data_IF_250968093159
#
_entry.id   IF_250968093159
#
_cell.length_a   1.000
_cell.length_b   1.000
_cell.length_c   1.000
_cell.angle_alpha   90.00
_cell.angle_beta   90.00
_cell.angle_gamma   90.00
#
_symmetry.space_group_name_H-M   'P 1'
#
loop_
_entity.id
_entity.type
_entity.pdbx_description
1 polymer ?
#
# COMPACT_ATOMS: atom_id res chain seq x y z
N UNK A 1 -7.83 18.64 -82.17
CA UNK A 1 -7.42 18.85 -81.06
C UNK A 1 -8.28 17.68 -80.76
N UNK A 2 -7.95 16.48 -80.67
CA UNK A 2 -8.90 15.08 -80.27
C UNK A 2 -8.28 14.91 -78.66
N UNK A 3 -9.41 15.40 -77.75
CA UNK A 3 -9.27 14.47 -76.43
C UNK A 3 -9.05 13.37 -76.07
N UNK A 4 -7.80 12.77 -75.48
CA UNK A 4 -7.78 11.00 -75.21
C UNK A 4 -8.61 11.21 -73.85
N UNK A 5 -9.39 10.65 -74.05
CA UNK A 5 -10.12 10.32 -72.58
C UNK A 5 -9.50 8.77 -72.20
N UNK A 6 -8.59 8.92 -71.08
CA UNK A 6 -7.95 7.51 -70.82
C UNK A 6 -9.19 6.66 -70.15
N UNK A 7 -9.62 5.50 -71.22
CA UNK A 7 -10.79 4.43 -70.09
C UNK A 7 -9.95 4.19 -68.72
N UNK A 8 -10.35 4.57 -68.19
CA UNK A 8 -9.82 3.87 -66.83
C UNK A 8 -10.54 2.39 -66.50
N UNK A 9 -9.86 1.38 -66.82
CA UNK A 9 -9.64 -0.18 -66.84
C UNK A 9 -10.71 -0.75 -65.58
N UNK A 10 -11.68 -0.80 -65.49
CA UNK A 10 -12.46 -1.30 -64.11
C UNK A 10 -11.67 -2.95 -63.81
N UNK A 11 -10.75 -2.65 -63.27
CA UNK A 11 -10.12 -4.65 -62.97
C UNK A 11 -10.94 -4.81 -61.87
N UNK A 12 -12.26 -5.31 -61.56
CA UNK A 12 -13.25 -6.18 -60.87
C UNK A 12 -12.67 -7.31 -61.02
N UNK A 13 -11.27 -7.55 -60.65
CA UNK A 13 -10.69 -9.06 -60.30
C UNK A 13 -12.08 -9.57 -59.08
N UNK A 14 -12.39 -10.86 -59.49
CA UNK A 14 -13.09 -11.55 -58.72
C UNK A 14 -12.20 -12.09 -57.45
N UNK A 15 -12.85 -12.43 -56.38
CA UNK A 15 -12.01 -12.68 -54.96
C UNK A 15 -12.00 -14.29 -55.49
N UNK A 16 -11.05 -14.60 -55.44
CA UNK A 16 -10.97 -16.69 -55.38
C UNK A 16 -11.22 -17.09 -54.10
N UNK A 17 -12.15 -18.32 -54.01
CA UNK A 17 -12.44 -18.79 -52.33
C UNK A 17 -11.57 -19.32 -51.91
N UNK A 18 -9.84 -19.43 -52.30
CA UNK A 18 -8.91 -20.19 -51.91
C UNK A 18 -7.96 -18.69 -51.07
N UNK A 19 -8.27 -17.62 -51.56
CA UNK A 19 -7.78 -16.30 -51.19
C UNK A 19 -8.71 -15.70 -49.55
N UNK A 20 -10.15 -15.99 -50.20
CA UNK A 20 -10.69 -16.03 -48.63
C UNK A 20 -10.43 -17.07 -47.51
N UNK A 21 -9.93 -18.07 -48.07
CA UNK A 21 -10.13 -19.01 -46.98
C UNK A 21 -8.32 -18.82 -46.36
N UNK A 22 -8.00 -18.06 -47.23
CA UNK A 22 -6.26 -17.70 -46.33
C UNK A 22 -6.37 -16.38 -45.51
N UNK A 23 -7.67 -15.72 -46.06
CA UNK A 23 -7.71 -14.10 -45.32
C UNK A 23 -8.29 -14.28 -43.91
N UNK A 24 -9.13 -15.43 -43.69
CA UNK A 24 -10.17 -16.15 -42.54
C UNK A 24 -8.83 -16.68 -41.67
N UNK A 25 -8.16 -17.45 -42.28
CA UNK A 25 -7.24 -18.12 -41.11
C UNK A 25 -6.18 -17.43 -40.84
N UNK A 26 -5.73 -16.30 -41.76
CA UNK A 26 -4.39 -15.40 -40.85
C UNK A 26 -5.32 -14.59 -39.96
N UNK A 27 -6.90 -14.10 -40.28
CA UNK A 27 -7.94 -13.36 -39.17
C UNK A 27 -8.13 -14.47 -38.14
N UNK A 28 -8.22 -15.43 -38.29
CA UNK A 28 -8.94 -16.33 -36.83
C UNK A 28 -7.20 -16.15 -35.93
N UNK A 29 -5.94 -16.43 -36.65
CA UNK A 29 -4.58 -16.50 -36.05
C UNK A 29 -4.59 -15.12 -35.38
N UNK A 30 -4.89 -14.14 -35.79
CA UNK A 30 -4.61 -12.31 -35.11
C UNK A 30 -5.50 -12.49 -34.22
N UNK A 31 -6.78 -12.89 -34.48
CA UNK A 31 -7.62 -12.30 -33.25
C UNK A 31 -7.73 -12.98 -31.73
N UNK A 32 -7.10 -14.30 -32.39
CA UNK A 32 -6.68 -15.01 -30.71
C UNK A 32 -5.37 -14.91 -30.25
N UNK A 33 -4.35 -14.62 -30.52
CA UNK A 33 -3.17 -13.86 -30.29
C UNK A 33 -3.55 -12.34 -29.41
N UNK A 34 -4.77 -11.20 -30.28
CA UNK A 34 -5.07 -10.20 -29.62
C UNK A 34 -5.75 -10.17 -28.78
N UNK A 35 -6.86 -11.49 -28.12
CA UNK A 35 -7.52 -11.23 -27.32
C UNK A 35 -6.92 -12.07 -25.92
N UNK A 36 -5.70 -13.12 -25.97
CA UNK A 36 -5.04 -13.47 -25.41
C UNK A 36 -3.97 -12.19 -24.93
N UNK A 37 -3.79 -11.29 -25.72
CA UNK A 37 -2.65 -9.93 -25.17
C UNK A 37 -3.81 -9.08 -24.30
N UNK A 38 -4.73 -8.91 -24.68
CA UNK A 38 -6.14 -8.21 -23.96
C UNK A 38 -6.32 -8.64 -22.77
N UNK A 39 -6.36 -10.03 -22.59
CA UNK A 39 -6.55 -10.35 -20.95
C UNK A 39 -5.28 -10.40 -20.29
N UNK A 40 -4.13 -10.58 -20.65
CA UNK A 40 -2.64 -10.15 -20.11
C UNK A 40 -2.76 -8.76 -19.49
N UNK A 41 -3.25 -7.50 -20.66
CA UNK A 41 -2.69 -6.54 -20.44
C UNK A 41 -4.21 -6.03 -18.70
N UNK A 42 -5.12 -6.45 -19.04
CA UNK A 42 -5.86 -6.36 -17.81
C UNK A 42 -5.77 -6.90 -16.61
N UNK A 43 -5.29 -8.05 -16.38
CA UNK A 43 -4.59 -8.97 -15.10
C UNK A 43 -3.66 -7.92 -14.85
N UNK A 44 -2.47 -7.42 -15.50
CA UNK A 44 -1.83 -6.03 -15.35
C UNK A 44 -1.91 -5.21 -14.62
N UNK A 45 -3.32 -4.47 -15.44
CA UNK A 45 -3.98 -2.99 -14.95
C UNK A 45 -4.84 -3.25 -13.29
N UNK A 46 -5.19 -4.95 -13.02
CA UNK A 46 -5.68 -4.87 -12.05
C UNK A 46 -4.61 -5.06 -10.47
N UNK A 47 -3.23 -5.59 -11.30
CA UNK A 47 -2.14 -5.80 -10.47
C UNK A 47 -1.50 -4.41 -9.41
N UNK A 48 -1.49 -3.27 -11.09
CA UNK A 48 -1.53 -2.16 -10.66
C UNK A 48 -1.90 -1.57 -9.56
N UNK A 49 -3.71 -1.65 -9.72
CA UNK A 49 -4.69 -1.04 -8.85
C UNK A 49 -4.57 -1.58 -7.95
N UNK A 50 -4.59 -2.68 -7.40
CA UNK A 50 -4.06 -3.39 -6.12
C UNK A 50 -3.07 -2.65 -5.46
N UNK A 51 -1.79 -2.34 -6.03
CA UNK A 51 -1.01 -2.19 -5.79
C UNK A 51 -0.86 -0.54 -4.91
N UNK A 52 -1.65 0.14 -5.74
CA UNK A 52 -1.72 1.76 -5.15
C UNK A 52 -2.52 1.66 -4.49
N UNK A 53 -3.86 1.00 -4.46
CA UNK A 53 -4.42 1.09 -3.17
C UNK A 53 -3.88 0.73 -1.25
N UNK A 54 -2.95 -0.29 -1.78
CA UNK A 54 -1.91 -0.43 -0.81
C UNK A 54 -1.12 0.73 -0.62
N UNK A 55 -0.56 1.53 -1.23
CA UNK A 55 0.40 2.36 -1.38
C UNK A 55 0.20 3.85 -0.29
N UNK A 56 -1.67 3.66 -1.15
CA UNK A 56 -2.34 5.10 -0.48
C UNK A 56 -2.57 5.02 0.69
N UNK A 57 -2.77 3.82 0.91
CA UNK A 57 -3.53 3.14 2.38
C UNK A 57 -2.20 3.61 3.81
N UNK A 58 -0.93 2.80 3.18
CA UNK A 58 -0.04 2.98 3.73
C UNK A 58 0.96 4.25 3.90
N UNK A 59 0.76 5.11 3.15
CA UNK A 59 0.96 6.08 2.78
C UNK A 59 0.33 7.22 3.81
N UNK A 60 -1.06 7.28 3.97
CA UNK A 60 -1.95 7.77 4.54
C UNK A 60 -1.81 7.38 6.07
N UNK A 61 -1.67 6.21 6.60
CA UNK A 61 -1.40 5.80 7.93
C UNK A 61 0.03 6.21 8.36
N UNK A 62 0.82 6.24 7.79
CA UNK A 62 2.18 6.44 7.82
C UNK A 62 2.32 8.13 8.17
N UNK A 63 2.07 8.47 7.63
CA UNK A 63 2.12 10.15 7.27
C UNK A 63 1.31 10.87 8.66
N UNK A 64 0.01 10.12 8.77
CA UNK A 64 -0.64 10.63 10.16
C UNK A 64 0.53 10.56 11.13
N UNK A 65 0.84 9.26 11.60
CA UNK A 65 1.40 8.51 12.64
C UNK A 65 2.77 8.87 12.37
N UNK A 66 3.19 9.49 11.52
CA UNK A 66 4.54 10.27 11.68
C UNK A 66 4.71 11.84 12.31
N UNK A 67 3.50 12.90 11.63
CA UNK A 67 3.02 14.07 12.03
C UNK A 67 2.74 14.03 13.87
N UNK A 68 1.86 12.54 14.36
CA UNK A 68 1.78 12.55 15.47
C UNK A 68 2.60 12.22 16.57
N UNK A 69 3.68 11.06 16.24
CA UNK A 69 4.46 10.74 16.63
C UNK A 69 5.58 11.80 16.88
N UNK A 70 5.97 12.49 15.66
CA UNK A 70 7.03 14.13 16.20
C UNK A 70 6.56 15.11 16.67
N UNK A 71 5.47 15.25 17.47
CA UNK A 71 4.97 15.98 18.52
C UNK A 71 4.93 15.41 19.71
N UNK A 72 4.44 14.18 19.43
CA UNK A 72 4.28 13.63 21.03
C UNK A 72 5.29 13.37 21.94
N UNK A 73 5.05 12.69 23.13
CA UNK A 73 5.98 12.56 24.26
C UNK A 73 5.55 11.40 24.70
N UNK A 74 6.30 10.88 25.60
CA UNK A 74 6.39 9.78 26.24
C UNK A 74 6.18 8.09 25.83
N UNK A 75 7.12 7.92 25.13
CA UNK A 75 7.21 6.63 23.97
C UNK A 75 7.20 5.79 24.62
N UNK A 76 6.01 5.01 24.57
CA UNK A 76 6.20 3.15 25.17
C UNK A 76 5.69 2.83 24.18
N UNK A 77 6.96 1.71 24.34
CA UNK A 77 6.96 0.35 22.99
C UNK A 77 6.17 -0.88 24.05
N UNK A 78 5.14 -1.43 23.44
CA UNK A 78 3.94 -2.34 24.21
C UNK A 78 4.18 -3.65 23.95
N UNK A 79 4.33 -4.49 25.25
CA UNK A 79 4.66 -5.86 24.72
C UNK A 79 3.59 -6.85 24.56
N UNK A 80 2.51 -5.83 24.23
CA UNK A 80 0.98 -6.93 23.73
C UNK A 80 0.38 -5.92 22.35
N UNK A 81 -0.75 -6.55 22.34
CA UNK A 81 -1.72 -5.69 21.32
C UNK A 81 -2.59 -4.60 22.05
N UNK A 82 -2.55 -4.89 23.67
CA UNK A 82 -3.53 -4.22 24.26
C UNK A 82 -2.76 -3.03 25.11
N UNK A 83 -1.13 -3.20 25.17
CA UNK A 83 -0.76 -2.47 26.14
C UNK A 83 -0.73 -0.81 25.91
N UNK A 84 -1.75 -0.10 26.76
CA UNK A 84 -2.16 1.16 26.46
C UNK A 84 -0.97 2.06 27.21
N UNK A 85 -0.35 1.52 27.91
CA UNK A 85 0.55 2.58 28.56
C UNK A 85 1.62 3.43 28.06
N UNK A 86 1.67 4.57 28.92
CA UNK A 86 2.16 6.02 28.35
C UNK A 86 3.17 5.94 29.07
N UNK A 87 3.98 5.27 30.15
CA UNK A 87 5.28 5.38 30.48
C UNK A 87 6.30 4.48 29.65
N UNK A 88 7.39 5.92 29.49
CA UNK A 88 8.59 5.93 28.96
C UNK A 88 8.85 4.39 28.54
N UNK A 89 9.14 3.53 27.30
CA UNK A 89 9.41 2.61 27.27
C UNK A 89 10.30 1.90 25.99
N UNK A 90 11.64 1.48 25.90
CA UNK A 90 12.21 1.25 24.75
C UNK A 90 11.65 -0.14 24.31
N UNK A 91 12.07 -0.52 23.13
CA UNK A 91 12.39 -1.80 22.38
C UNK A 91 12.72 -1.90 21.35
N UNK A 92 14.45 -1.69 21.51
CA UNK A 92 15.38 -1.92 20.48
C UNK A 92 15.77 -3.50 19.87
N UNK A 93 15.36 -4.24 20.24
CA UNK A 93 15.37 -5.73 20.19
C UNK A 93 14.04 -6.36 19.19
N UNK A 94 14.72 -7.33 18.06
CA UNK A 94 13.61 -8.08 17.18
C UNK A 94 12.61 -8.92 18.75
N UNK A 95 11.27 -9.04 18.25
CA UNK A 95 10.58 -8.81 16.93
C UNK A 95 10.19 -7.30 16.99
N UNK A 96 10.55 -6.49 18.09
CA UNK A 96 9.68 -4.93 18.61
C UNK A 96 8.63 -5.02 19.17
N UNK A 97 7.71 -4.40 19.11
CA UNK A 97 6.46 -3.95 20.09
C UNK A 97 5.41 -4.26 18.83
N UNK A 98 4.45 -5.10 19.63
CA UNK A 98 2.97 -4.79 18.47
C UNK A 98 2.38 -3.77 18.54
N UNK A 99 2.32 -3.01 19.62
CA UNK A 99 1.78 -1.96 20.03
C UNK A 99 2.93 -0.57 20.22
N UNK A 100 2.30 0.40 20.01
CA UNK A 100 2.95 1.43 20.13
C UNK A 100 2.28 2.70 20.39
N UNK A 101 2.70 3.64 21.92
CA UNK A 101 1.96 4.17 23.16
C UNK A 101 2.68 5.59 22.96
N UNK A 102 1.80 6.96 23.05
CA UNK A 102 2.48 7.83 23.68
C UNK A 102 1.27 8.85 23.60
N UNK A 103 1.89 10.60 24.22
CA UNK A 103 1.30 11.43 24.79
C UNK A 103 1.13 12.59 23.32
N UNK A 104 0.24 12.34 22.79
CA UNK A 104 -0.18 13.47 21.79
C UNK A 104 0.00 15.00 22.59
N UNK A 105 0.37 16.01 21.52
CA UNK A 105 0.34 17.70 21.54
C UNK A 105 -0.58 17.97 22.51
N UNK A 106 -2.30 17.39 22.46
CA UNK A 106 -2.99 17.87 23.35
C UNK A 106 -3.04 16.99 24.80
N UNK A 107 -2.24 16.09 24.63
CA UNK A 107 -2.26 15.83 26.64
C UNK A 107 -2.97 14.09 26.55
N UNK A 108 -3.89 14.07 25.17
CA UNK A 108 -4.06 12.59 24.66
C UNK A 108 -3.50 11.74 24.60
N UNK A 109 -3.21 10.12 25.71
CA UNK A 109 -2.92 8.84 25.18
C UNK A 109 -3.36 8.31 24.11
N UNK A 110 -2.43 8.05 22.93
CA UNK A 110 -2.59 7.76 21.54
C UNK A 110 -1.78 6.06 21.86
N UNK A 111 -2.54 5.17 21.35
CA UNK A 111 -2.43 4.19 20.85
C UNK A 111 -2.25 3.43 19.64
N UNK A 112 -1.07 3.38 18.60
CA UNK A 112 -1.17 2.52 17.62
C UNK A 112 -1.33 1.03 17.34
N UNK A 113 -1.63 0.43 16.97
CA UNK A 113 -1.48 -1.20 16.99
C UNK A 113 -1.62 -1.78 15.53
N UNK A 114 -1.56 -2.76 15.41
CA UNK A 114 -2.37 -4.38 14.26
C UNK A 114 -3.71 -5.37 15.24
N UNK A 115 -4.73 -4.80 14.41
CA UNK A 115 -5.80 -5.80 15.27
C UNK A 115 -6.54 -6.24 13.49
N UNK A 116 -6.97 -7.71 13.44
CA UNK A 116 -7.36 -7.76 12.63
C UNK A 116 -7.27 -7.57 11.04
N UNK A 117 -5.99 -7.78 10.83
CA UNK A 117 -5.39 -6.82 9.72
C UNK A 117 -5.24 -5.26 9.24
N UNK A 118 -5.79 -4.74 10.13
CA UNK A 118 -5.88 -3.52 9.95
C UNK A 118 -5.28 -2.41 10.76
N UNK A 119 -4.43 -1.23 10.40
CA UNK A 119 -4.22 -0.74 11.76
C UNK A 119 -5.16 0.09 12.41
N UNK A 120 -5.18 0.33 13.59
CA UNK A 120 -6.21 0.87 14.48
C UNK A 120 -5.11 2.59 15.29
N UNK A 121 -5.69 3.05 15.73
CA UNK A 121 -5.68 4.42 16.32
C UNK A 121 -6.67 4.35 17.98
N UNK A 122 -6.21 4.04 18.51
CA UNK A 122 -7.38 4.34 19.84
C UNK A 122 -6.90 5.33 20.86
N UNK A 123 -7.78 5.75 21.22
CA UNK A 123 -7.43 6.87 22.18
C UNK A 123 -7.92 6.73 23.72
N UNK A 124 -7.10 7.49 24.57
CA UNK A 124 -6.87 7.12 26.44
C UNK A 124 -6.93 5.40 26.60
N UNK A 125 -6.24 4.52 25.69
CA UNK A 125 -7.12 3.34 26.24
C UNK A 125 -8.30 2.97 26.25
N UNK A 126 -8.70 3.32 25.61
CA UNK A 126 -10.21 2.77 25.36
C UNK A 126 -10.49 1.82 24.06
N UNK A 127 -10.63 0.91 24.02
CA UNK A 127 -10.75 -0.01 22.83
C UNK A 127 -11.67 0.56 21.75
N UNK A 128 -13.17 1.21 22.41
CA UNK A 128 -14.27 1.67 22.09
C UNK A 128 -14.11 2.20 20.90
N UNK A 129 -12.53 3.50 21.28
CA UNK A 129 -12.78 4.54 20.33
C UNK A 129 -11.98 4.17 19.31
N UNK A 130 -11.51 2.69 19.06
CA UNK A 130 -10.55 2.61 17.79
C UNK A 130 -10.44 3.20 16.15
N UNK A 131 -10.59 4.20 15.84
CA UNK A 131 -10.60 4.46 14.71
C UNK A 131 -9.58 3.44 13.44
N UNK A 132 -9.99 3.33 12.70
CA UNK A 132 -9.58 1.93 11.60
C UNK A 132 -9.02 2.92 10.85
N UNK A 133 -7.46 2.78 10.62
CA UNK A 133 -6.96 3.76 9.39
C UNK A 133 -6.56 3.86 8.11
N UNK A 134 -6.93 2.07 7.78
CA UNK A 134 -6.79 1.44 6.38
C UNK A 134 -7.83 1.19 6.10
N UNK A 135 -8.26 0.84 4.61
CA UNK A 135 -9.26 0.47 4.07
C UNK A 135 -9.49 -0.96 3.98
N UNK A 136 -10.57 -1.52 4.08
CA UNK A 136 -10.95 -3.12 4.08
C UNK A 136 -9.47 -3.73 3.32
N UNK A 137 -9.34 -3.35 1.77
CA UNK A 137 -8.78 -3.72 0.68
C UNK A 137 -7.27 -3.85 0.82
N UNK A 138 -6.89 -3.38 2.05
CA UNK A 138 -5.31 -3.31 2.67
C UNK A 138 -5.26 -3.97 3.63
N UNK A 139 -4.71 -5.29 3.34
CA UNK A 139 -4.68 -5.99 4.42
C UNK A 139 -3.65 -6.14 4.83
N UNK A 140 -2.86 -5.62 6.43
CA UNK A 140 -1.83 -5.06 6.96
C UNK A 140 -1.65 -6.63 7.37
N UNK A 141 -0.61 -7.10 6.98
CA UNK A 141 0.15 -8.73 8.02
C UNK A 141 1.26 -8.89 8.84
N UNK A 142 2.14 -7.36 9.36
CA UNK A 142 3.08 -6.67 9.85
C UNK A 142 3.06 -5.28 10.22
N UNK A 143 2.89 -5.16 11.54
CA UNK A 143 3.03 -3.91 12.17
C UNK A 143 4.23 -4.31 13.15
N UNK A 144 5.15 -3.45 13.72
CA UNK A 144 6.02 -3.64 14.46
C UNK A 144 6.80 -1.79 15.00
N UNK A 145 6.79 -1.59 15.86
CA UNK A 145 7.71 -0.60 16.34
C UNK A 145 8.77 -0.49 17.47
N UNK A 146 9.96 -0.22 16.76
CA UNK A 146 10.99 0.01 17.68
C UNK A 146 11.08 1.01 17.87
N UNK A 147 11.33 1.01 19.68
CA UNK A 147 11.49 2.30 20.43
C UNK A 147 13.01 2.34 21.02
N UNK A 148 13.57 3.71 20.50
CA UNK A 148 14.99 4.10 21.22
C UNK A 148 15.14 5.54 22.25
N UNK A 149 15.65 5.43 23.28
CA UNK A 149 15.84 6.98 23.56
C UNK A 149 14.28 7.48 24.55
N UNK A 150 13.39 6.33 24.77
CA UNK A 150 12.50 7.38 25.02
C UNK A 150 12.01 7.59 26.67
N UNK A 151 13.05 6.70 27.89
CA UNK A 151 13.53 6.86 29.30
C UNK A 151 13.93 8.43 29.39
N UNK A 152 13.70 9.18 30.08
CA UNK A 152 14.11 10.65 30.22
C UNK A 152 15.74 10.56 31.00
N UNK A 153 16.48 10.98 30.74
CA UNK A 153 17.77 11.46 31.01
C UNK A 153 19.00 9.98 30.95
N UNK A 154 18.42 9.80 29.55
CA UNK A 154 19.47 8.65 28.54
C UNK A 154 20.18 9.39 27.51
N UNK A 155 20.66 10.81 27.46
CA UNK A 155 20.83 11.95 26.27
C UNK A 155 20.66 11.19 24.88
N UNK A 156 20.10 10.30 25.01
CA UNK A 156 19.21 9.86 23.55
C UNK A 156 18.02 10.51 23.02
N UNK A 157 18.05 11.33 21.79
CA UNK A 157 16.91 11.56 21.33
C UNK A 157 15.76 10.56 21.14
N UNK A 158 14.71 10.61 21.60
CA UNK A 158 13.37 9.54 21.31
C UNK A 158 13.13 9.35 19.57
N UNK A 159 13.83 8.08 19.03
CA UNK A 159 12.99 7.88 18.15
C UNK A 159 12.23 6.31 18.07
N UNK A 160 10.92 6.51 17.36
CA UNK A 160 10.63 5.30 16.73
C UNK A 160 10.84 4.79 14.96
N UNK A 161 11.26 3.18 15.18
CA UNK A 161 11.48 2.82 13.69
C UNK A 161 9.61 2.10 13.41
N UNK A 162 9.35 2.37 12.42
CA UNK A 162 8.19 1.70 11.75
C UNK A 162 8.40 0.70 11.24
N UNK A 163 8.20 -0.97 10.89
CA UNK A 163 8.15 -1.70 10.43
C UNK A 163 6.15 -1.59 9.84
N UNK A 164 6.03 -1.79 8.14
CA UNK A 164 4.96 -2.00 8.06
C UNK A 164 5.30 -2.90 6.77
N UNK A 165 4.07 -4.30 7.00
CA UNK A 165 3.82 -5.22 5.96
C UNK A 165 2.84 -4.93 5.26
N UNK A 166 2.57 -4.50 3.98
CA UNK A 166 0.64 -4.74 3.35
C UNK A 166 0.63 -6.03 2.09
N UNK A 167 -0.21 -6.44 2.08
CA UNK A 167 -0.94 -6.45 0.95
C UNK A 167 -2.17 -6.46 0.13
N UNK A 168 -2.33 -6.31 -1.16
CA UNK A 168 -3.83 -5.77 -1.49
C UNK A 168 -4.29 -6.95 -3.04
N UNK A 169 -5.10 -7.32 -3.26
CA UNK A 169 -5.75 -8.41 -4.28
C UNK A 169 -6.42 -9.84 -3.97
N UNK A 170 -7.77 -9.97 -4.47
CA UNK A 170 -8.55 -10.86 -4.49
C UNK A 170 -8.02 -12.37 -4.81
N UNK A 171 -7.42 -12.42 -5.86
CA UNK A 171 -6.70 -13.03 -6.28
C UNK A 171 -4.96 -13.72 -5.79
N UNK A 172 -4.60 -14.55 -5.94
CA UNK A 172 -2.71 -15.04 -5.66
C UNK A 172 -2.42 -14.29 -7.08
N UNK A 173 -3.04 -14.06 -8.27
CA UNK A 173 -2.50 -13.71 -9.57
C UNK A 173 -2.17 -12.42 -9.70
N UNK A 174 -3.12 -11.82 -9.07
CA UNK A 174 -3.24 -10.13 -8.90
C UNK A 174 -2.68 -9.52 -7.57
N UNK A 175 -2.29 -10.65 -6.53
CA UNK A 175 -1.61 -10.44 -5.24
C UNK A 175 -0.37 -8.91 -5.53
N UNK A 176 -1.06 -8.19 -4.39
CA UNK A 176 0.78 -7.20 -4.91
C UNK A 176 1.11 -6.76 -2.99
N UNK A 177 2.27 -7.25 -2.66
CA UNK A 177 2.92 -7.09 -1.36
C UNK A 177 3.99 -5.90 -1.29
N UNK A 178 3.58 -5.23 -0.62
CA UNK A 178 4.88 -3.86 0.16
C UNK A 178 5.41 -4.32 1.64
N UNK A 179 6.44 -3.49 1.60
CA UNK A 179 6.73 -3.77 2.93
C UNK A 179 7.90 -2.27 3.30
N UNK A 180 7.56 -1.50 4.06
CA UNK A 180 8.13 -0.31 4.12
C UNK A 180 8.31 -0.15 5.40
N UNK A 181 9.91 0.15 6.03
CA UNK A 181 10.19 1.06 7.02
C UNK A 181 10.51 2.72 7.09
N UNK A 182 10.04 3.50 8.02
CA UNK A 182 10.30 4.74 8.40
C UNK A 182 10.79 4.99 10.13
N UNK A 183 11.41 5.89 9.99
CA UNK A 183 12.18 6.17 11.40
C UNK A 183 11.73 7.43 11.61
N UNK A 184 11.02 7.58 12.31
CA UNK A 184 10.59 9.21 12.97
C UNK A 184 11.08 9.44 14.47
N UNK A 185 12.13 10.69 14.35
CA UNK A 185 12.24 11.14 15.61
C UNK A 185 11.32 12.08 16.20
N UNK A 186 11.50 12.19 17.79
CA UNK A 186 11.05 13.00 18.48
C UNK A 186 11.11 14.89 18.41
N UNK A 187 10.10 15.62 18.17
CA UNK A 187 10.83 17.23 17.80
C UNK A 187 11.40 17.95 19.16
N UNK A 188 10.83 17.34 19.91
CA UNK A 188 11.08 18.02 21.51
C UNK A 188 12.51 17.22 22.40
N UNK A 189 13.47 17.70 22.11
CA UNK A 189 14.97 17.02 22.96
C UNK A 189 14.16 17.22 24.46
N UNK A 190 14.35 15.65 24.68
CA UNK A 190 13.94 15.60 26.41
C UNK A 190 15.71 16.39 27.00
N UNK A 191 14.39 17.59 27.73
CA UNK A 191 15.20 18.11 28.61
C UNK A 191 15.70 17.77 29.92
#
# INVERSE_FOLDING_TARGET
MKDKIGKFKNIFGGISLIEILIAVSIFAVAATISAGALMSMTDAQQKVLALRIVQDNLSYALDTMGKEIRTGSSYHCGIDINDFLATPRDCSVFPGGPSFTFINSLGDTITYRLNNNRIEKILNGNPATALIMTAPDAVIVLLSFYVVGSPANDELQPRVTIILKGTAGIKEKIKSRINIQTTISQRLIDS
#
